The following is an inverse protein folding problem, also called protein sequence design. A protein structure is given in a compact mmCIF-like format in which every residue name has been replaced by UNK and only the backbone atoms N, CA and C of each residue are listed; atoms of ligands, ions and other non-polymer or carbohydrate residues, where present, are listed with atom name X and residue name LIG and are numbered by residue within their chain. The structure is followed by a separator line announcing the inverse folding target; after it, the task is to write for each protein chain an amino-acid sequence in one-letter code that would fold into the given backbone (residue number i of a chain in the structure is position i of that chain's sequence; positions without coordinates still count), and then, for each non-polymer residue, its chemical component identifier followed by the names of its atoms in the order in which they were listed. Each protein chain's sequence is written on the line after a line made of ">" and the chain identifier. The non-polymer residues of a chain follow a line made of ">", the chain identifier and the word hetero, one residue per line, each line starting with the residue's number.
data_IF_494956331221
#
_entry.id   IF_494956331221
#
_cell.length_a   1.000
_cell.length_b   1.000
_cell.length_c   1.000
_cell.angle_alpha   90.00
_cell.angle_beta   90.00
_cell.angle_gamma   90.00
#
_symmetry.space_group_name_H-M   'P 1'
#
loop_
_entity.id
_entity.type
_entity.pdbx_description
1 polymer ?
#
# COMPACT_ATOMS: atom_id res chain seq x y z
N UNK A 1 26.09 -83.56 5.38
CA UNK A 1 25.94 -83.24 4.13
C UNK A 1 24.83 -82.54 3.66
N UNK A 2 25.76 -81.34 2.70
CA UNK A 2 24.82 -80.86 1.84
C UNK A 2 23.61 -79.92 2.41
N UNK A 3 23.24 -78.17 2.18
CA UNK A 3 22.76 -77.07 1.29
C UNK A 3 21.54 -77.13 1.61
N UNK A 4 21.25 -76.24 1.31
CA UNK A 4 20.82 -74.78 0.47
C UNK A 4 19.69 -74.28 0.59
N UNK A 5 20.00 -72.80 1.18
CA UNK A 5 18.69 -71.78 0.90
C UNK A 5 17.63 -72.10 0.07
N UNK A 6 16.24 -71.14 0.62
CA UNK A 6 15.37 -70.18 -0.25
C UNK A 6 15.31 -69.32 0.59
N UNK A 7 15.59 -67.72 0.99
CA UNK A 7 15.25 -66.40 1.35
C UNK A 7 13.97 -66.55 0.13
N UNK A 8 12.91 -65.53 1.14
CA UNK A 8 11.55 -65.01 0.39
C UNK A 8 11.80 -63.76 0.40
N UNK A 9 11.28 -63.21 -0.81
CA UNK A 9 11.33 -61.86 -1.33
C UNK A 9 10.19 -61.08 -0.76
N UNK A 10 10.58 -59.85 0.08
CA UNK A 10 9.77 -58.67 -0.28
C UNK A 10 10.05 -57.70 -1.06
N UNK A 11 9.19 -57.57 -1.77
CA UNK A 11 9.53 -56.18 -3.07
C UNK A 11 9.21 -54.53 -2.25
N UNK A 12 10.05 -54.26 -1.70
CA UNK A 12 10.08 -52.61 -0.97
C UNK A 12 9.39 -51.87 -2.21
N UNK A 13 8.14 -52.00 -2.35
CA UNK A 13 7.58 -50.40 -3.71
C UNK A 13 7.90 -49.41 -2.73
N UNK A 14 9.30 -48.33 -3.46
CA UNK A 14 9.91 -47.54 -3.25
C UNK A 14 8.89 -46.57 -3.82
N UNK A 15 7.60 -45.87 -3.46
CA UNK A 15 6.89 -44.40 -3.72
C UNK A 15 7.85 -43.15 -3.26
N UNK A 16 8.84 -43.31 -4.12
CA UNK A 16 9.68 -41.77 -4.36
C UNK A 16 8.35 -40.72 -4.55
N UNK A 17 7.99 -40.62 -3.20
CA UNK A 17 6.91 -38.89 -3.35
C UNK A 17 8.14 -38.24 -3.62
N UNK A 18 8.63 -37.50 -5.06
CA UNK A 18 9.38 -36.44 -5.36
C UNK A 18 8.71 -35.36 -5.06
N UNK A 19 8.51 -35.41 -4.00
CA UNK A 19 8.63 -33.58 -3.32
C UNK A 19 9.32 -32.84 -4.08
N UNK A 20 8.64 -32.14 -5.31
CA UNK A 20 9.06 -31.14 -5.86
C UNK A 20 9.67 -29.55 -5.08
N UNK A 21 10.57 -29.65 -5.14
CA UNK A 21 10.98 -28.30 -4.55
C UNK A 21 10.74 -27.20 -4.97
N UNK A 22 9.33 -26.98 -4.76
CA UNK A 22 9.09 -25.65 -5.26
C UNK A 22 10.07 -24.00 -4.71
N UNK A 23 10.88 -23.82 -6.04
CA UNK A 23 11.82 -22.84 -5.83
C UNK A 23 10.84 -21.77 -5.04
N UNK A 24 10.88 -21.03 -4.19
CA UNK A 24 10.38 -19.53 -3.79
C UNK A 24 10.93 -18.62 -5.16
N UNK A 25 9.75 -18.65 -5.64
CA UNK A 25 9.76 -17.51 -7.70
C UNK A 25 10.24 -16.91 -6.58
N UNK A 26 11.47 -16.09 -7.37
CA UNK A 26 12.13 -14.96 -7.10
C UNK A 26 11.78 -14.03 -7.66
N UNK A 27 10.67 -13.14 -6.63
CA UNK A 27 10.35 -11.52 -6.73
C UNK A 27 11.27 -10.95 -5.90
N UNK A 28 12.33 -10.87 -6.58
CA UNK A 28 13.28 -10.34 -5.42
C UNK A 28 13.98 -8.82 -5.95
N UNK A 29 13.99 -8.62 -7.19
CA UNK A 29 14.69 -7.46 -7.61
C UNK A 29 14.00 -5.88 -8.01
N UNK A 30 12.32 -6.09 -8.08
CA UNK A 30 11.58 -5.07 -8.63
C UNK A 30 11.38 -4.05 -7.35
N UNK A 31 10.70 -4.94 -6.27
CA UNK A 31 10.16 -4.20 -4.94
C UNK A 31 10.84 -3.51 -4.58
N UNK A 32 11.98 -3.61 -4.29
CA UNK A 32 13.02 -2.42 -3.38
C UNK A 32 13.31 -1.49 -4.36
N UNK A 33 13.40 -1.69 -5.95
CA UNK A 33 13.40 -0.30 -6.63
C UNK A 33 12.11 0.51 -6.27
N UNK A 34 11.06 -0.14 -6.47
CA UNK A 34 10.12 0.33 -6.82
C UNK A 34 9.55 1.49 -5.12
N UNK A 35 10.31 0.39 -3.63
CA UNK A 35 9.92 1.23 -2.62
C UNK A 35 10.60 2.66 -3.09
N UNK A 36 12.01 2.57 -2.93
CA UNK A 36 12.85 3.42 -3.44
C UNK A 36 12.24 4.47 -4.71
N UNK A 37 11.78 4.69 -5.55
CA UNK A 37 10.93 5.47 -6.10
C UNK A 37 9.58 6.10 -5.71
N UNK A 38 9.38 5.19 -4.85
CA UNK A 38 7.68 5.60 -4.16
C UNK A 38 8.32 6.61 -3.04
N UNK A 39 9.82 6.28 -2.38
CA UNK A 39 9.89 7.00 -0.92
C UNK A 39 10.16 8.21 -1.80
N UNK A 40 10.83 8.75 -3.04
CA UNK A 40 11.00 9.48 -3.42
C UNK A 40 10.12 10.42 -3.69
N UNK A 41 8.84 10.19 -4.58
CA UNK A 41 7.82 10.50 -4.42
C UNK A 41 7.56 11.56 -3.28
N UNK A 42 7.63 10.37 -2.22
CA UNK A 42 7.12 11.17 -0.97
C UNK A 42 8.03 12.30 -0.49
N UNK A 43 9.39 11.89 -0.04
CA UNK A 43 10.07 13.33 -0.40
C UNK A 43 9.55 14.49 -0.55
N UNK A 44 9.16 14.38 -2.12
CA UNK A 44 8.93 15.49 -2.85
C UNK A 44 7.65 16.12 -2.72
N UNK A 45 6.85 15.50 -2.25
CA UNK A 45 5.15 15.42 -1.76
C UNK A 45 4.88 15.21 -0.33
N UNK A 46 5.16 15.81 0.92
CA UNK A 46 5.26 15.64 2.33
C UNK A 46 3.99 15.81 2.56
N UNK A 47 3.14 16.64 2.42
CA UNK A 47 1.75 17.22 2.49
C UNK A 47 0.76 16.27 1.85
N UNK A 48 1.48 15.30 0.76
CA UNK A 48 0.44 13.83 0.52
C UNK A 48 0.36 13.55 -0.67
N UNK A 49 0.69 12.58 -1.15
CA UNK A 49 0.27 11.98 -3.03
C UNK A 49 -1.02 11.18 -2.70
N UNK A 50 -1.20 10.85 -4.06
CA UNK A 50 -1.80 9.37 -4.53
C UNK A 50 -1.50 9.25 -5.99
N UNK A 51 -1.12 7.69 -6.24
CA UNK A 51 -0.53 7.36 -7.07
C UNK A 51 -1.32 6.18 -7.41
N UNK A 52 -1.08 5.48 -8.68
CA UNK A 52 -1.52 3.99 -9.40
C UNK A 52 0.01 3.42 -8.41
N UNK A 53 -0.54 2.43 -8.39
CA UNK A 53 0.67 1.30 -8.24
C UNK A 53 1.17 0.89 -9.01
N UNK A 54 0.60 0.45 -10.07
CA UNK A 54 1.50 0.17 -11.38
C UNK A 54 3.04 0.78 -12.05
N UNK A 55 1.64 2.16 -12.07
CA UNK A 55 3.03 3.22 -12.73
C UNK A 55 3.74 4.26 -12.37
N UNK A 56 3.75 4.44 -11.27
CA UNK A 56 3.67 5.61 -10.29
C UNK A 56 2.99 6.96 -10.96
N UNK A 57 2.01 6.51 -11.59
CA UNK A 57 1.70 8.14 -11.82
C UNK A 57 0.73 8.43 -10.99
N UNK A 58 0.21 10.14 -10.79
CA UNK A 58 -0.50 10.38 -10.10
C UNK A 58 -2.08 10.53 -10.44
N UNK A 59 -3.07 10.13 -9.46
CA UNK A 59 -4.32 10.06 -9.49
C UNK A 59 -4.94 11.73 -9.54
N UNK A 60 -5.40 12.22 -10.08
CA UNK A 60 -5.87 13.41 -10.30
C UNK A 60 -7.34 13.88 -10.38
N UNK A 61 -8.17 12.80 -9.91
CA UNK A 61 -9.72 12.86 -9.72
C UNK A 61 -10.26 11.79 -8.71
N UNK A 62 -11.38 12.79 -8.07
CA UNK A 62 -12.44 11.70 -7.02
C UNK A 62 -11.48 11.54 -5.47
N UNK A 63 -12.51 11.35 -4.78
CA UNK A 63 -12.28 11.10 -3.61
C UNK A 63 -11.56 10.18 -2.79
N UNK A 64 -10.27 10.60 -2.64
CA UNK A 64 -9.34 9.27 -2.06
C UNK A 64 -10.14 8.78 -0.28
N UNK A 65 -10.20 7.40 -0.33
CA UNK A 65 -10.30 7.03 1.08
C UNK A 65 -9.57 5.35 0.89
N UNK A 66 -9.06 5.96 2.26
CA UNK A 66 -8.32 4.63 2.26
C UNK A 66 -8.58 3.77 3.36
N UNK A 67 -7.86 2.93 2.82
CA UNK A 67 -8.70 1.38 3.55
C UNK A 67 -8.03 0.85 5.03
N UNK A 68 -9.16 0.61 5.93
CA UNK A 68 -9.04 -0.19 7.31
C UNK A 68 -7.74 -0.90 7.54
N UNK A 69 -7.13 -1.73 6.37
CA UNK A 69 -6.66 -3.37 6.32
C UNK A 69 -5.15 -2.40 6.25
N UNK A 70 -5.07 -1.41 5.71
CA UNK A 70 -3.56 -0.17 5.34
C UNK A 70 -3.19 0.95 6.67
N UNK A 71 -4.19 0.69 7.75
CA UNK A 71 -3.90 1.93 9.00
C UNK A 71 -2.71 1.83 9.92
N UNK A 72 -2.30 2.90 9.78
CA UNK A 72 -0.82 2.82 10.97
C UNK A 72 0.21 2.41 9.92
N UNK A 73 -0.32 2.19 8.92
CA UNK A 73 1.35 1.50 8.45
C UNK A 73 2.19 2.71 7.98
N UNK A 74 3.31 2.30 8.38
CA UNK A 74 4.58 3.48 8.54
C UNK A 74 6.11 2.52 8.14
N UNK A 75 7.39 3.43 7.88
CA UNK A 75 8.27 2.46 7.27
C UNK A 75 8.49 1.84 6.37
N UNK A 76 9.35 0.58 6.52
CA UNK A 76 9.83 -0.06 5.41
C UNK A 76 8.80 -1.09 5.24
N UNK A 77 8.21 -1.85 6.55
CA UNK A 77 7.36 -2.95 6.48
C UNK A 77 6.20 -2.29 5.70
N UNK A 78 5.58 -1.06 6.62
CA UNK A 78 4.07 -0.54 6.36
C UNK A 78 4.80 -0.08 4.75
N UNK A 79 5.16 0.00 3.94
CA UNK A 79 5.24 0.59 2.40
C UNK A 79 4.97 -0.57 1.90
N UNK A 80 5.64 -1.79 2.33
CA UNK A 80 5.67 -3.21 1.93
C UNK A 80 4.61 -3.56 1.79
N UNK A 81 3.91 -3.57 2.88
CA UNK A 81 2.40 -4.00 3.30
C UNK A 81 1.57 -3.27 2.17
N UNK A 82 2.08 -1.83 2.48
CA UNK A 82 0.78 -0.77 1.40
C UNK A 82 0.54 -1.62 -0.35
N UNK A 83 1.72 -1.31 -0.42
CA UNK A 83 2.50 -1.99 -1.83
C UNK A 83 1.40 -3.09 -2.28
N UNK A 84 1.72 -4.45 -1.57
CA UNK A 84 1.14 -5.75 -1.69
C UNK A 84 -0.80 -5.71 -1.81
N UNK A 85 -1.13 -4.99 -0.78
CA UNK A 85 -2.63 -4.52 -0.71
C UNK A 85 -3.00 -3.79 -1.58
N UNK A 86 -2.90 -2.67 -2.37
CA UNK A 86 -3.26 -1.60 -3.69
C UNK A 86 -2.62 -2.64 -4.36
N UNK A 87 -1.62 -3.71 -4.61
CA UNK A 87 -1.57 -4.36 -5.89
C UNK A 87 -2.23 -5.38 -6.12
N UNK A 88 -3.13 -6.16 -5.08
CA UNK A 88 -4.40 -6.92 -5.08
C UNK A 88 -5.91 -6.19 -5.01
N UNK A 89 -5.61 -5.27 -4.73
CA UNK A 89 -7.37 -4.65 -4.06
C UNK A 89 -7.76 -3.19 -5.62
N UNK A 90 -7.11 -2.36 -5.26
CA UNK A 90 -7.62 -0.94 -5.68
C UNK A 90 -6.45 -0.38 -7.11
N UNK A 91 -5.12 -0.85 -6.70
CA UNK A 91 -4.02 -0.73 -8.07
C UNK A 91 -3.80 0.96 -7.12
N UNK A 92 -4.20 1.40 -5.89
CA UNK A 92 -4.02 3.23 -5.89
C UNK A 92 -3.40 2.80 -4.74
N UNK A 93 -2.75 3.71 -4.45
CA UNK A 93 -1.68 3.91 -2.99
C UNK A 93 -1.38 5.41 -2.47
N UNK A 94 -1.20 5.77 -1.49
CA UNK A 94 -0.57 7.26 -1.60
C UNK A 94 0.24 7.18 0.07
N UNK A 95 0.43 8.55 0.09
CA UNK A 95 1.01 8.16 2.03
C UNK A 95 1.41 10.03 2.49
N UNK A 96 1.87 10.21 3.17
CA UNK A 96 1.71 11.73 4.23
C UNK A 96 2.67 11.29 5.04
N UNK A 97 3.22 12.83 5.15
CA UNK A 97 4.28 13.22 6.54
C UNK A 97 3.41 13.98 7.45
N UNK A 98 3.68 12.91 8.74
CA UNK A 98 3.30 13.49 10.10
C UNK A 98 4.14 13.74 11.14
N UNK A 99 4.48 14.38 11.68
CA UNK A 99 5.21 14.37 12.68
C UNK A 99 6.55 13.25 12.96
N UNK A 100 7.40 13.32 11.58
CA UNK A 100 8.18 13.26 11.04
C UNK A 100 8.70 11.18 10.92
N UNK A 101 7.33 11.21 10.79
CA UNK A 101 7.20 9.92 9.86
C UNK A 101 5.97 10.05 8.96
N UNK A 102 6.14 9.50 7.87
CA UNK A 102 5.36 8.97 6.67
C UNK A 102 4.91 8.21 6.69
N UNK A 103 3.39 7.82 6.11
CA UNK A 103 2.41 7.13 7.14
C UNK A 103 2.27 6.61 5.71
N UNK A 104 1.57 5.63 5.20
CA UNK A 104 1.42 5.23 4.17
C UNK A 104 0.43 4.42 3.72
N UNK A 105 -0.52 4.68 2.32
CA UNK A 105 -2.10 3.90 2.66
C UNK A 105 -2.79 3.31 1.41
N UNK A 106 -3.21 2.26 1.45
CA UNK A 106 -3.92 1.61 -0.06
C UNK A 106 -5.18 2.46 -0.03
N UNK A 107 -5.54 3.20 -0.85
CA UNK A 107 -6.88 3.96 -0.82
C UNK A 107 -7.84 3.27 -2.06
N UNK A 108 -9.05 3.48 -2.03
CA UNK A 108 -10.33 3.66 -2.88
C UNK A 108 -9.91 5.13 -3.63
N UNK A 109 -10.80 5.02 -5.23
CA UNK A 109 -10.66 6.18 -5.57
C UNK A 109 -12.55 5.50 -5.70
N UNK A 110 -12.98 7.03 -5.25
CA UNK A 110 -14.78 7.36 -5.61
C UNK A 110 -15.22 8.43 -6.28
N UNK A 111 -16.07 8.68 -7.29
CA UNK A 111 -16.83 9.27 -7.58
C UNK A 111 -17.39 10.11 -6.32
N UNK A 112 -18.55 9.54 -6.30
CA UNK A 112 -19.56 10.21 -5.55
C UNK A 112 -19.11 10.02 -3.93
N UNK A 113 -19.62 11.19 -3.59
CA UNK A 113 -19.15 12.00 -2.40
C UNK A 113 -19.84 11.42 -1.37
N UNK A 114 -21.37 10.79 -1.41
CA UNK A 114 -21.60 10.29 -0.08
C UNK A 114 -21.41 9.05 -0.39
N UNK A 115 -21.39 7.87 -1.61
CA UNK A 115 -20.80 6.43 -1.39
C UNK A 115 -19.01 6.84 -0.48
N UNK A 116 -18.58 7.88 -1.04
CA UNK A 116 -17.03 7.90 -0.50
C UNK A 116 -17.06 8.31 0.82
N UNK A 117 -18.36 9.17 1.72
CA UNK A 117 -18.28 9.47 3.02
C UNK A 117 -18.55 8.24 3.79
N UNK A 118 -19.26 7.59 3.27
CA UNK A 118 -19.92 6.25 3.83
C UNK A 118 -18.99 5.13 4.04
N UNK A 119 -18.44 4.89 2.70
CA UNK A 119 -17.06 3.88 2.81
C UNK A 119 -15.77 4.81 4.34
N UNK A 120 -16.09 5.55 4.18
CA UNK A 120 -15.00 6.47 4.79
C UNK A 120 -15.10 5.80 5.81
N UNK A 121 -16.63 6.48 6.28
CA UNK A 121 -16.87 5.86 7.88
C UNK A 121 -16.68 4.32 8.21
N UNK A 122 -16.74 3.42 7.08
CA UNK A 122 -17.09 2.05 7.26
C UNK A 122 -15.66 1.73 7.63
N UNK A 123 -14.45 2.44 6.98
CA UNK A 123 -13.32 2.21 7.36
C UNK A 123 -12.07 3.12 8.47
N UNK A 124 -13.68 3.58 9.26
CA UNK A 124 -13.32 4.47 10.24
C UNK A 124 -12.45 5.45 9.99
N UNK A 125 -12.40 6.25 9.15
CA UNK A 125 -11.77 7.65 9.07
C UNK A 125 -12.69 8.87 9.54
N UNK A 126 -11.62 9.63 9.90
CA UNK A 126 -12.17 10.95 10.08
C UNK A 126 -13.11 11.91 8.72
N UNK A 127 -11.71 12.03 8.07
CA UNK A 127 -12.01 12.91 6.62
C UNK A 127 -11.75 11.79 5.68
N UNK A 128 -12.44 12.32 4.55
CA UNK A 128 -12.42 12.25 3.09
C UNK A 128 -11.14 12.78 2.36
N UNK A 129 -10.77 12.81 0.99
CA UNK A 129 -10.25 13.80 0.89
C UNK A 129 -10.54 14.09 -1.23
N UNK A 130 -11.03 15.06 -1.60
CA UNK A 130 -10.99 15.13 -3.03
C UNK A 130 -9.87 15.83 -3.87
N UNK A 131 -9.43 15.14 -4.54
CA UNK A 131 -8.48 15.17 -5.64
C UNK A 131 -8.71 16.33 -6.44
N UNK A 132 -9.62 16.57 -6.97
CA UNK A 132 -10.43 17.76 -7.72
C UNK A 132 -10.06 19.03 -7.05
N UNK A 133 -10.58 19.06 -5.87
CA UNK A 133 -10.95 20.78 -5.62
C UNK A 133 -10.21 20.91 -4.39
N UNK A 134 -8.90 19.89 -3.91
CA UNK A 134 -8.15 20.00 -2.93
C UNK A 134 -9.34 19.79 -1.20
N UNK A 135 -10.38 19.59 -1.53
CA UNK A 135 -11.17 19.27 -0.14
C UNK A 135 -11.10 18.73 0.64
N UNK A 136 -11.03 18.73 2.28
CA UNK A 136 -11.24 17.62 2.78
C UNK A 136 -13.03 17.50 3.63
N UNK A 137 -13.20 16.47 3.38
CA UNK A 137 -14.47 16.47 4.02
C UNK A 137 -14.57 15.52 5.68
N UNK A 138 -14.86 16.11 6.33
CA UNK A 138 -15.18 15.50 7.55
C UNK A 138 -16.32 14.63 7.61
N UNK A 139 -16.16 13.16 8.41
CA UNK A 139 -17.47 12.20 8.25
C UNK A 139 -17.87 11.69 9.45
N UNK A 140 -17.54 12.71 10.68
CA UNK A 140 -18.21 12.80 11.94
C UNK A 140 -19.03 14.24 12.23
N UNK A 141 -20.39 14.39 11.92
CA UNK A 141 -21.45 15.77 12.10
C UNK A 141 -20.95 15.64 13.58
N UNK A 142 -20.78 17.30 13.94
CA UNK A 142 -20.94 17.90 15.19
C UNK A 142 -20.76 17.99 16.44
N UNK A 143 -20.44 15.87 16.66
CA UNK A 143 -20.49 15.56 18.29
C UNK A 143 -18.94 16.14 18.24
N UNK A 144 -18.03 16.28 17.50
CA UNK A 144 -16.25 16.68 17.87
C UNK A 144 -15.75 18.09 18.54
N UNK A 145 -16.87 18.77 18.64
CA UNK A 145 -16.75 19.89 19.81
C UNK A 145 -16.59 19.74 21.52
N UNK A 146 -16.21 18.81 21.59
CA UNK A 146 -16.33 18.03 23.31
C UNK A 146 -15.59 17.38 23.43
N UNK A 147 -14.73 16.64 22.55
CA UNK A 147 -13.71 15.26 22.77
C UNK A 147 -12.39 16.30 22.25
N UNK A 148 -12.18 17.24 21.98
CA UNK A 148 -10.99 17.99 21.17
C UNK A 148 -10.04 18.60 21.89
N UNK A 149 -9.79 17.30 22.82
CA UNK A 149 -8.67 17.24 23.59
C UNK A 149 -7.24 15.78 23.19
N UNK A 150 -8.12 15.40 23.00
CA UNK A 150 -7.22 13.88 22.42
C UNK A 150 -7.12 13.44 20.97
N UNK A 151 -7.94 14.68 19.85
CA UNK A 151 -7.40 14.41 18.83
C UNK A 151 -7.48 15.61 17.63
N UNK A 152 -6.16 15.97 18.41
CA UNK A 152 -5.14 17.08 17.46
C UNK A 152 -4.80 16.39 15.93
N UNK A 153 -5.02 15.57 15.80
CA UNK A 153 -4.86 14.51 14.45
C UNK A 153 -5.78 14.78 13.09
N UNK A 154 -7.10 15.12 13.16
CA UNK A 154 -8.22 15.08 12.10
C UNK A 154 -7.63 16.79 11.95
N UNK A 155 -7.40 17.65 12.69
CA UNK A 155 -7.56 19.05 12.17
C UNK A 155 -6.27 19.49 11.26
N UNK A 156 -5.47 18.90 11.11
CA UNK A 156 -4.27 18.21 10.09
C UNK A 156 -4.63 17.98 9.18
N UNK A 157 -5.91 16.88 8.94
CA UNK A 157 -5.67 16.31 7.25
C UNK A 157 -6.78 17.04 6.86
N UNK A 158 -7.39 18.23 7.04
CA UNK A 158 -7.91 19.77 6.62
C UNK A 158 -6.33 20.75 5.72
N UNK A 159 -5.25 20.46 5.70
CA UNK A 159 -4.22 21.02 5.32
C UNK A 159 -3.39 20.57 4.33
N UNK A 160 -4.33 19.31 3.79
CA UNK A 160 -3.91 18.74 2.47
C UNK A 160 -3.98 19.73 1.38
N UNK A 161 -2.89 19.96 1.27
CA UNK A 161 -2.87 21.15 -0.18
C UNK A 161 -2.16 20.21 -0.72
N UNK A 162 -2.74 19.02 -1.65
CA UNK A 162 -1.65 18.48 -2.92
C UNK A 162 -0.89 19.43 -4.04
N UNK A 163 0.32 19.66 -3.93
CA UNK A 163 0.60 20.17 -5.05
C UNK A 163 0.28 19.96 -6.06
N UNK A 164 -0.14 20.74 -7.20
CA UNK A 164 -0.65 20.72 -8.62
C UNK A 164 0.29 19.64 -8.92
N UNK A 165 0.30 18.41 -9.75
CA UNK A 165 1.67 17.56 -9.78
C UNK A 165 2.41 18.49 -11.07
N UNK A 166 3.52 18.83 -10.77
CA UNK A 166 4.39 19.28 -11.62
C UNK A 166 5.13 18.29 -12.53
N UNK A 167 4.84 17.80 -13.63
CA UNK A 167 5.04 16.80 -14.46
C UNK A 167 6.30 16.26 -14.39
N UNK A 168 6.37 14.81 -13.23
CA UNK A 168 7.72 14.35 -12.81
C UNK A 168 7.93 13.47 -14.08
N UNK A 169 9.61 14.12 -14.77
CA UNK A 169 9.94 13.69 -15.65
C UNK A 169 11.11 12.30 -14.88
N UNK A 170 10.83 11.49 -15.62
CA UNK A 170 11.28 9.79 -15.46
C UNK A 170 12.88 9.66 -16.32
N UNK A 171 13.25 10.70 -17.00
CA UNK A 171 13.93 10.59 -17.93
C UNK A 171 15.60 10.75 -18.08
N UNK A 172 15.19 11.50 -16.30
CA UNK A 172 16.79 11.75 -15.96
C UNK A 172 17.69 11.29 -14.60
N UNK A 173 16.98 10.18 -14.64
CA UNK A 173 17.82 9.50 -12.95
C UNK A 173 18.46 7.96 -13.75
N UNK A 174 18.58 7.57 -14.95
CA UNK A 174 19.60 6.48 -15.18
C UNK A 174 21.14 6.32 -15.67
N UNK A 175 21.37 7.58 -14.94
CA UNK A 175 23.20 7.88 -14.85
C UNK A 175 23.72 7.75 -13.77
N UNK A 176 23.57 6.54 -13.09
CA UNK A 176 24.50 6.53 -11.74
C UNK A 176 24.78 5.29 -11.62
N UNK A 177 25.60 4.47 -13.12
CA UNK A 177 26.20 3.31 -12.70
C UNK A 177 27.58 3.26 -13.67
N UNK A 178 28.75 3.92 -12.98
CA UNK A 178 30.00 3.29 -13.87
C UNK A 178 30.82 3.88 -13.02
#
# INVERSE_FOLDING_TARGET
>A
MKKLLLFWTIVAGSFLLSCSKDKPEQIKDNTAVRMAQIKKIAEQNPDGFTIYSADLKFVTHGWVVGMLETKNSVGDEGLLKVIRIADKTTGVMGGWLYEGVFYWDASYIVEDEAEASALGRKNQQTAIYHLDTGTTKFLDGDASRSHNRKYGKAQRISRMRQPIPKEFDISNNLSLTH
#
